data_IF_213473016911
#
_entry.id   IF_213473016911
#
_cell.length_a   1.000
_cell.length_b   1.000
_cell.length_c   1.000
_cell.angle_alpha   90.00
_cell.angle_beta   90.00
_cell.angle_gamma   90.00
#
_symmetry.space_group_name_H-M   'P 1'
#
loop_
_entity.id
_entity.type
_entity.pdbx_description
1 polymer ?
#
# COMPACT_ATOMS: atom_id res chain seq x y z
N UNK A 1 -6.16 -0.22 -4.67
CA UNK A 1 -6.24 0.89 -4.05
C UNK A 1 -7.66 1.27 -4.55
N UNK A 2 -8.48 0.69 -4.84
CA UNK A 2 -9.98 1.62 -5.64
C UNK A 2 -11.38 2.07 -4.48
N UNK A 3 -11.14 1.48 -3.51
CA UNK A 3 -11.83 1.94 -2.22
C UNK A 3 -12.09 3.00 -1.84
N UNK A 4 -10.54 4.22 -2.09
CA UNK A 4 -10.02 5.73 -1.79
C UNK A 4 -10.63 6.66 -3.48
N UNK A 5 -11.24 5.62 -4.02
CA UNK A 5 -11.09 6.42 -5.63
C UNK A 5 -11.98 7.48 -5.61
N UNK A 6 -13.06 7.94 -5.07
CA UNK A 6 -13.46 9.38 -4.84
C UNK A 6 -13.19 10.30 -3.76
N UNK A 7 -11.67 9.68 -2.93
CA UNK A 7 -10.93 10.93 -2.06
C UNK A 7 -9.75 9.76 -1.49
N UNK A 8 -9.08 9.99 -1.58
CA UNK A 8 -7.26 9.75 -2.00
C UNK A 8 -6.48 10.67 -1.44
N UNK A 9 -5.43 10.67 -0.79
CA UNK A 9 -3.99 11.29 -0.46
C UNK A 9 -3.28 10.33 -1.44
N UNK A 10 -3.33 9.62 -2.45
CA UNK A 10 -2.77 8.69 -3.21
C UNK A 10 -2.37 9.27 -4.33
N UNK A 11 -1.64 9.36 -5.33
CA UNK A 11 -1.84 9.16 -6.79
C UNK A 11 -2.27 7.67 -7.62
N UNK A 12 -2.73 7.91 -8.97
CA UNK A 12 -2.88 6.42 -9.67
C UNK A 12 -1.37 5.74 -9.84
N UNK A 13 0.01 6.46 -9.58
CA UNK A 13 1.07 5.73 -9.86
C UNK A 13 1.28 5.23 -8.53
N UNK A 14 0.94 5.74 -7.51
CA UNK A 14 1.67 5.18 -6.29
C UNK A 14 0.42 3.56 -5.91
N UNK A 15 -0.63 4.09 -6.66
CA UNK A 15 -2.05 2.91 -6.01
C UNK A 15 -1.48 1.72 -7.36
N UNK A 16 -0.91 2.19 -8.43
CA UNK A 16 -0.72 0.74 -8.99
C UNK A 16 0.86 0.18 -8.37
N UNK A 17 1.83 0.68 -7.94
CA UNK A 17 3.36 0.49 -7.48
C UNK A 17 2.70 -0.73 -6.32
N UNK A 18 1.91 0.05 -5.08
CA UNK A 18 1.27 -0.58 -4.07
C UNK A 18 0.89 -2.47 -4.25
N UNK A 19 1.18 -2.41 -6.19
CA UNK A 19 0.59 -3.83 -5.95
C UNK A 19 1.79 -4.61 -6.33
N UNK A 20 2.92 -4.12 -6.80
CA UNK A 20 3.88 -4.47 -7.13
C UNK A 20 4.89 -4.66 -6.17
N UNK A 21 5.88 -6.31 -6.50
CA UNK A 21 7.17 -6.52 -5.43
C UNK A 21 8.11 -5.95 -6.03
N UNK A 22 9.18 -4.96 -4.93
CA UNK A 22 10.38 -4.10 -4.76
C UNK A 22 9.65 -3.10 -5.47
N UNK A 23 8.40 -2.26 -5.57
CA UNK A 23 8.25 -1.50 -5.98
C UNK A 23 9.01 -0.47 -5.38
N UNK A 24 8.52 1.11 -6.18
CA UNK A 24 9.78 2.16 -5.59
C UNK A 24 9.37 3.14 -4.45
N UNK A 25 7.89 2.16 -3.70
CA UNK A 25 7.22 3.35 -2.68
C UNK A 25 8.29 3.38 -1.44
N UNK A 26 8.70 1.72 -1.66
CA UNK A 26 9.84 1.50 -0.33
C UNK A 26 10.86 0.77 -0.52
N UNK A 27 11.08 -0.01 -1.98
CA UNK A 27 11.74 -0.91 -2.29
C UNK A 27 11.65 -2.33 -1.58
N UNK A 28 10.82 -2.58 -1.30
CA UNK A 28 10.16 -3.67 0.06
C UNK A 28 10.49 -5.18 -1.28
N UNK A 29 10.89 -6.61 -0.34
CA UNK A 29 10.72 -7.39 -1.20
C UNK A 29 9.89 -8.11 0.09
N UNK A 30 8.41 -8.53 -0.84
CA UNK A 30 7.34 -9.44 -0.11
C UNK A 30 7.98 -10.95 0.45
N UNK A 31 8.71 -11.02 -0.45
CA UNK A 31 9.22 -12.90 -0.94
C UNK A 31 10.71 -12.87 0.39
N UNK A 32 11.37 -12.13 1.16
CA UNK A 32 12.31 -12.23 1.69
C UNK A 32 12.61 -13.47 1.82
N UNK A 33 11.86 -14.20 2.74
CA UNK A 33 11.90 -15.43 3.25
C UNK A 33 11.45 -16.36 2.38
N UNK A 34 11.14 -16.56 0.69
CA UNK A 34 10.56 -16.96 0.17
C UNK A 34 9.41 -16.91 -0.33
N UNK A 35 8.55 -17.27 -1.58
CA UNK A 35 7.66 -16.56 -2.03
C UNK A 35 6.30 -16.81 -0.97
N UNK A 36 5.62 -15.43 -0.70
CA UNK A 36 4.69 -14.75 0.23
C UNK A 36 3.34 -15.29 -0.40
N UNK A 37 2.69 -16.53 0.42
CA UNK A 37 1.51 -16.78 -0.06
C UNK A 37 0.63 -15.75 -0.70
N UNK A 38 0.06 -15.72 -1.73
CA UNK A 38 -0.98 -14.69 -2.45
C UNK A 38 -2.31 -14.18 -1.27
N UNK A 39 -2.46 -15.10 -0.52
CA UNK A 39 -3.72 -14.58 0.66
C UNK A 39 -2.84 -13.68 1.49
N UNK A 40 -1.48 -13.54 2.15
CA UNK A 40 -0.90 -12.96 2.86
C UNK A 40 -0.18 -11.88 2.24
N UNK A 41 0.13 -11.68 0.92
CA UNK A 41 0.93 -10.44 -0.12
C UNK A 41 -0.49 -9.49 0.03
N UNK A 42 -1.74 -10.03 -0.30
CA UNK A 42 -3.20 -8.98 -0.47
C UNK A 42 -3.54 -8.25 1.07
N UNK A 43 -3.03 -8.54 2.24
CA UNK A 43 -2.98 -8.06 3.02
C UNK A 43 -1.99 -6.80 3.10
N UNK A 44 -1.30 -6.77 2.92
CA UNK A 44 0.15 -6.20 2.90
C UNK A 44 -0.19 -5.08 1.64
N UNK A 45 -0.79 -5.57 0.69
CA UNK A 45 -1.03 -4.23 -0.30
C UNK A 45 -2.03 -3.44 -0.08
N UNK A 46 -3.31 -3.80 0.84
CA UNK A 46 -4.28 -3.14 1.94
C UNK A 46 -3.54 -2.70 2.48
N UNK A 47 -2.85 -2.88 3.31
CA UNK A 47 -2.11 -1.92 4.36
C UNK A 47 -1.74 -1.12 3.47
N UNK A 48 -0.69 -1.05 2.65
CA UNK A 48 -0.23 0.39 1.69
C UNK A 48 -1.67 0.81 1.35
N UNK A 49 -2.56 0.20 0.56
CA UNK A 49 -3.24 0.90 -0.14
C UNK A 49 -3.77 1.60 1.12
N UNK A 50 -4.05 1.45 2.31
CA UNK A 50 -4.53 2.37 3.58
C UNK A 50 -3.73 3.52 4.16
N UNK A 51 -2.63 3.09 4.12
CA UNK A 51 -1.44 4.23 4.42
C UNK A 51 -1.21 4.93 3.87
N UNK A 52 -1.06 4.76 2.07
CA UNK A 52 -1.22 5.95 1.01
C UNK A 52 -2.06 6.48 0.94
N UNK A 53 -3.36 6.06 0.57
CA UNK A 53 -4.76 6.53 0.50
C UNK A 53 -5.43 7.27 1.00
N UNK A 54 -5.52 6.72 2.51
CA UNK A 54 -6.41 7.15 3.46
C UNK A 54 -6.43 8.76 3.81
N UNK A 55 -7.44 9.48 3.40
CA UNK A 55 -7.15 11.04 4.01
C UNK A 55 -7.75 11.03 5.52
N UNK A 56 -7.79 9.74 5.93
CA UNK A 56 -8.97 9.65 7.65
C UNK A 56 -7.53 9.58 8.76
N UNK A 57 -6.66 9.60 8.35
CA UNK A 57 -5.35 9.31 9.21
C UNK A 57 -5.24 10.18 10.23
N UNK A 58 -5.47 11.86 9.85
CA UNK A 58 -4.95 12.74 10.54
C UNK A 58 -5.51 12.99 12.09
N UNK A 59 -5.95 12.33 13.02
CA UNK A 59 -5.49 11.76 14.21
C UNK A 59 -4.49 11.25 14.66
N UNK A 60 -3.99 10.56 14.10
CA UNK A 60 -3.14 9.41 14.85
C UNK A 60 -1.41 10.41 14.15
N UNK A 61 -1.73 11.19 12.78
CA UNK A 61 0.04 12.31 12.64
C UNK A 61 0.51 12.25 13.73
N UNK A 62 1.97 12.11 13.90
CA UNK A 62 2.68 12.54 14.51
C UNK A 62 3.87 13.07 14.10
N UNK A 63 4.90 14.11 14.61
CA UNK A 63 5.98 14.74 13.89
C UNK A 63 7.11 14.27 14.95
#
# INVERSE_FOLDING_TARGET
CTPWKDKSCCTANTSQEAHNDQSYLYNFNWDHCGIMAPACKTHFIQDTCFYECSPNLGPWIQK
#
